data_IF_237431469796
#
_entry.id   IF_237431469796
#
_cell.length_a   1.000
_cell.length_b   1.000
_cell.length_c   1.000
_cell.angle_alpha   90.00
_cell.angle_beta   90.00
_cell.angle_gamma   90.00
#
_symmetry.space_group_name_H-M   'P 1'
#
loop_
_entity.id
_entity.type
_entity.pdbx_description
1 polymer ?
#
# COMPACT_ATOMS: atom_id res chain seq x y z
N UNK A 1 25.59 -6.20 4.42
CA UNK A 1 25.65 -6.08 3.40
C UNK A 1 24.01 -6.23 2.68
N UNK A 2 22.95 -5.79 2.81
CA UNK A 2 21.60 -5.81 2.54
C UNK A 2 21.32 -5.73 0.45
N UNK A 3 21.27 -7.00 0.48
CA UNK A 3 21.49 -7.72 -0.93
C UNK A 3 19.36 -7.17 -1.39
N UNK A 4 19.41 -5.67 -1.89
CA UNK A 4 17.56 -5.65 -2.46
C UNK A 4 17.42 -6.34 -3.92
N UNK A 5 16.93 -7.01 -3.37
CA UNK A 5 16.18 -8.03 -4.21
C UNK A 5 15.27 -7.11 -5.14
N UNK A 6 15.45 -6.74 -6.20
CA UNK A 6 15.23 -6.35 -7.55
C UNK A 6 14.07 -7.02 -8.22
N UNK A 7 12.65 -6.66 -7.62
CA UNK A 7 11.66 -6.90 -8.18
C UNK A 7 11.13 -7.19 -9.70
N UNK A 8 11.82 -8.37 -10.35
CA UNK A 8 11.71 -7.91 -11.53
C UNK A 8 10.39 -7.94 -11.96
N UNK A 9 9.90 -7.07 -13.11
CA UNK A 9 8.71 -6.89 -13.14
C UNK A 9 8.15 -7.78 -14.50
N UNK A 10 7.30 -8.77 -14.94
CA UNK A 10 7.23 -9.29 -16.14
C UNK A 10 7.12 -8.28 -17.31
N UNK A 11 7.58 -8.56 -18.47
CA UNK A 11 7.43 -7.66 -19.53
C UNK A 11 6.06 -7.82 -20.00
N UNK A 12 5.18 -7.10 -20.61
CA UNK A 12 3.61 -7.33 -20.36
C UNK A 12 3.56 -7.67 -22.16
N UNK A 13 3.50 -9.27 -22.12
CA UNK A 13 3.31 -9.62 -23.80
C UNK A 13 2.14 -8.69 -24.72
N UNK A 14 3.11 -9.04 -25.94
CA UNK A 14 2.29 -8.32 -27.14
C UNK A 14 0.92 -9.00 -27.07
N UNK A 15 -0.15 -7.98 -27.30
CA UNK A 15 -1.34 -8.25 -27.19
C UNK A 15 -1.37 -8.69 -28.88
N UNK A 16 -1.91 -10.10 -28.84
CA UNK A 16 -2.79 -10.85 -30.02
C UNK A 16 -3.97 -10.45 -29.64
N UNK A 17 -4.59 -9.85 -31.14
CA UNK A 17 -5.48 -9.18 -31.31
C UNK A 17 -6.03 -10.31 -32.51
N UNK A 18 -6.57 -11.54 -31.80
CA UNK A 18 -6.85 -12.88 -32.33
C UNK A 18 -8.56 -12.91 -32.01
N UNK A 19 -9.20 -13.54 -32.76
CA UNK A 19 -10.57 -14.01 -32.49
C UNK A 19 -10.58 -15.49 -32.07
N UNK A 20 -11.68 -15.53 -30.98
CA UNK A 20 -12.17 -16.83 -30.66
C UNK A 20 -12.24 -17.96 -31.48
N UNK A 21 -13.24 -17.50 -32.68
CA UNK A 21 -13.43 -17.81 -33.94
C UNK A 21 -12.20 -18.32 -34.86
N UNK A 22 -11.00 -17.32 -34.64
CA UNK A 22 -10.37 -17.82 -35.38
C UNK A 22 -9.39 -18.71 -34.74
N UNK A 23 -9.35 -18.64 -33.28
CA UNK A 23 -8.27 -19.94 -32.83
C UNK A 23 -8.77 -21.47 -32.40
N UNK A 24 -10.44 -21.17 -32.63
CA UNK A 24 -10.92 -22.44 -32.84
C UNK A 24 -10.11 -23.45 -33.72
N UNK A 25 -10.31 -21.90 -34.77
CA UNK A 25 -10.16 -22.86 -36.35
C UNK A 25 -8.49 -23.04 -36.75
N UNK A 26 -7.73 -22.45 -36.05
CA UNK A 26 -6.73 -22.82 -35.75
C UNK A 26 -6.83 -24.02 -35.35
N UNK A 27 -7.11 -24.80 -34.36
CA UNK A 27 -6.88 -25.85 -33.23
C UNK A 27 -7.25 -26.89 -34.19
N UNK A 28 -8.98 -26.88 -35.11
CA UNK A 28 -9.28 -27.96 -36.13
C UNK A 28 -8.42 -28.61 -37.07
N UNK A 29 -7.58 -27.03 -37.89
CA UNK A 29 -6.80 -27.12 -38.51
C UNK A 29 -5.27 -27.99 -38.12
N UNK A 30 -5.38 -27.76 -37.00
CA UNK A 30 -4.19 -28.76 -35.50
C UNK A 30 -4.33 -29.74 -35.60
N UNK A 31 -6.09 -30.41 -35.58
CA UNK A 31 -6.25 -32.03 -35.24
C UNK A 31 -5.86 -32.84 -36.19
N UNK A 32 -5.07 -32.35 -37.29
CA UNK A 32 -4.43 -33.73 -38.08
C UNK A 32 -3.04 -34.24 -37.63
N UNK A 33 -2.36 -33.23 -36.68
CA UNK A 33 -1.17 -33.53 -36.40
C UNK A 33 -0.78 -33.89 -35.10
N UNK A 34 -2.27 -33.58 -34.68
CA UNK A 34 -2.26 -33.34 -32.92
C UNK A 34 -2.69 -35.14 -32.70
N UNK A 35 -2.80 -36.00 -31.08
CA UNK A 35 -3.42 -36.52 -30.96
C UNK A 35 -5.00 -36.20 -30.16
N UNK A 36 -5.65 -37.26 -29.99
CA UNK A 36 -6.95 -37.01 -29.82
C UNK A 36 -7.16 -36.22 -28.25
N UNK A 37 -5.84 -36.73 -27.72
CA UNK A 37 -6.07 -36.01 -26.16
C UNK A 37 -5.53 -34.37 -25.88
N UNK A 38 -4.44 -34.49 -27.20
CA UNK A 38 -3.67 -33.17 -27.24
C UNK A 38 -4.68 -32.11 -27.74
N UNK A 39 -5.33 -32.41 -28.53
CA UNK A 39 -6.49 -31.61 -29.69
C UNK A 39 -7.90 -31.54 -28.14
N UNK A 40 -7.91 -32.34 -27.26
CA UNK A 40 -9.34 -31.97 -26.07
C UNK A 40 -8.71 -30.75 -25.30
N UNK A 41 -7.22 -31.11 -24.77
CA UNK A 41 -6.65 -30.05 -23.94
C UNK A 41 -6.48 -28.52 -24.73
N UNK A 42 -6.37 -28.73 -25.57
CA UNK A 42 -6.08 -27.40 -26.47
C UNK A 42 -7.84 -26.44 -26.33
N UNK A 43 -8.74 -27.73 -27.38
CA UNK A 43 -9.91 -27.38 -27.22
C UNK A 43 -10.32 -26.68 -25.73
N UNK A 44 -10.05 -27.35 -24.77
CA UNK A 44 -10.49 -26.77 -23.24
C UNK A 44 -9.89 -25.63 -22.89
N UNK A 45 -8.60 -25.27 -23.22
CA UNK A 45 -7.73 -24.26 -23.10
C UNK A 45 -8.43 -22.95 -24.07
N UNK A 46 -8.53 -22.98 -25.09
CA UNK A 46 -9.13 -21.86 -25.72
C UNK A 46 -10.89 -21.82 -25.22
N UNK A 47 -11.50 -22.98 -25.36
CA UNK A 47 -13.24 -22.67 -24.39
C UNK A 47 -12.77 -21.73 -23.23
N UNK A 48 -11.66 -22.08 -22.40
CA UNK A 48 -11.60 -21.19 -20.63
C UNK A 48 -11.57 -20.16 -21.38
N UNK A 49 -10.18 -19.65 -22.20
CA UNK A 49 -9.92 -18.27 -22.15
C UNK A 49 -10.79 -17.11 -22.98
N UNK A 50 -11.73 -18.32 -24.02
CA UNK A 50 -13.24 -16.95 -24.43
C UNK A 50 -14.28 -17.41 -23.32
N UNK A 51 -14.46 -17.86 -22.38
CA UNK A 51 -15.01 -17.46 -21.32
C UNK A 51 -15.13 -16.67 -20.28
N UNK A 52 -13.34 -16.49 -20.16
CA UNK A 52 -12.64 -15.93 -19.18
C UNK A 52 -12.49 -13.97 -19.77
N UNK A 53 -12.82 -13.80 -21.62
CA UNK A 53 -12.97 -12.52 -21.91
C UNK A 53 -14.45 -12.21 -21.94
N UNK A 54 -15.40 -13.03 -22.30
CA UNK A 54 -16.80 -12.53 -21.59
C UNK A 54 -16.95 -12.05 -20.24
N UNK A 55 -16.33 -13.08 -19.24
CA UNK A 55 -16.59 -12.50 -18.09
C UNK A 55 -15.84 -10.89 -17.33
N UNK A 56 -14.84 -11.00 -18.19
CA UNK A 56 -13.85 -10.22 -17.55
C UNK A 56 -14.53 -8.32 -18.50
N UNK A 57 -15.13 -9.03 -19.55
CA UNK A 57 -15.84 -7.32 -20.19
C UNK A 57 -17.21 -7.39 -19.53
N UNK A 58 -17.44 -8.49 -19.07
CA UNK A 58 -18.81 -7.83 -18.51
C UNK A 58 -18.84 -7.59 -16.82
N UNK A 59 -17.68 -6.83 -16.34
CA UNK A 59 -16.84 -6.17 -14.75
C UNK A 59 -17.58 -7.29 -13.71
N UNK A 60 -18.25 -8.09 -14.11
CA UNK A 60 -19.47 -8.80 -12.73
C UNK A 60 -18.24 -9.65 -11.64
N UNK A 61 -16.98 -9.92 -11.99
CA UNK A 61 -16.09 -10.66 -10.84
C UNK A 61 -15.05 -10.17 -10.78
N UNK A 62 -14.86 -10.01 -9.15
CA UNK A 62 -13.66 -9.76 -8.36
C UNK A 62 -12.51 -10.37 -8.83
N UNK A 63 -11.44 -9.79 -9.16
CA UNK A 63 -10.22 -10.70 -8.85
C UNK A 63 -9.66 -11.92 -7.87
N UNK A 64 -10.15 -11.80 -7.08
CA UNK A 64 -10.17 -13.00 -5.88
C UNK A 64 -10.98 -14.13 -5.93
N UNK A 65 -12.44 -13.44 -6.84
CA UNK A 65 -13.48 -14.82 -7.35
C UNK A 65 -12.43 -15.21 -8.94
N UNK A 66 -12.22 -14.88 -9.56
CA UNK A 66 -11.17 -15.19 -10.29
C UNK A 66 -10.42 -16.21 -10.47
N UNK A 67 -9.68 -15.58 -9.40
CA UNK A 67 -8.15 -16.44 -8.81
C UNK A 67 -8.50 -18.19 -8.59
N UNK A 68 -9.97 -18.01 -7.61
CA UNK A 68 -10.11 -19.54 -7.47
C UNK A 68 -11.20 -19.90 -8.48
N UNK A 69 -11.21 -19.72 -9.25
CA UNK A 69 -11.59 -20.46 -10.59
C UNK A 69 -11.07 -21.02 -11.68
N UNK A 70 -9.32 -20.27 -11.81
CA UNK A 70 -8.53 -20.80 -12.23
C UNK A 70 -7.79 -21.78 -11.74
N UNK A 71 -7.33 -21.09 -10.38
CA UNK A 71 -6.36 -21.98 -9.75
C UNK A 71 -6.85 -22.64 -8.21
N UNK A 72 -8.25 -22.84 -8.43
CA UNK A 72 -8.72 -23.92 -7.27
C UNK A 72 -8.90 -22.87 -6.14
N UNK A 73 -9.97 -23.09 -5.17
CA UNK A 73 -9.85 -22.07 -3.77
C UNK A 73 -8.53 -22.81 -3.20
N UNK A 74 -7.79 -21.74 -2.74
CA UNK A 74 -6.97 -21.58 -1.79
C UNK A 74 -7.01 -22.79 -0.80
N UNK A 75 -6.29 -23.75 -1.31
CA UNK A 75 -6.67 -24.82 0.24
C UNK A 75 -6.43 -24.06 2.03
N UNK A 76 -7.27 -24.24 2.66
CA UNK A 76 -7.18 -23.74 3.56
C UNK A 76 -5.78 -23.87 4.31
N UNK A 77 -5.39 -22.84 5.23
CA UNK A 77 -3.80 -23.02 5.45
C UNK A 77 -3.65 -23.28 7.21
N UNK A 78 -3.19 -24.73 7.53
CA UNK A 78 -2.80 -25.30 8.77
C UNK A 78 -3.25 -24.22 10.21
N UNK A 79 -3.21 -23.14 10.11
CA UNK A 79 -3.03 -22.12 11.05
C UNK A 79 -4.67 -21.55 11.57
N UNK A 80 -5.36 -21.72 9.97
CA UNK A 80 -7.10 -21.76 10.35
C UNK A 80 -7.54 -22.87 10.58
N UNK A 81 -7.16 -24.04 10.32
CA UNK A 81 -7.78 -25.46 10.86
C UNK A 81 -7.61 -25.66 12.22
N UNK A 82 -6.20 -25.29 12.72
CA UNK A 82 -5.58 -25.45 14.71
C UNK A 82 -5.93 -24.34 14.85
N UNK A 83 -7.17 -24.18 14.91
CA UNK A 83 -7.79 -22.71 15.94
C UNK A 83 -7.36 -22.52 17.49
N UNK A 84 -6.67 -21.51 17.66
CA UNK A 84 -6.26 -21.80 18.99
C UNK A 84 -7.10 -22.11 20.03
N UNK A 85 -6.33 -23.19 20.78
CA UNK A 85 -6.64 -24.13 22.12
C UNK A 85 -6.69 -23.34 23.11
N UNK A 86 -7.45 -23.34 24.20
CA UNK A 86 -7.60 -22.83 25.36
C UNK A 86 -8.25 -21.20 25.27
N UNK A 87 -9.20 -21.03 26.10
CA UNK A 87 -9.75 -21.07 26.86
C UNK A 87 -11.38 -21.54 26.88
N UNK A 88 -12.14 -22.22 27.22
CA UNK A 88 -13.49 -22.54 27.85
C UNK A 88 -13.85 -21.42 29.27
N UNK A 89 -14.99 -20.95 29.03
CA UNK A 89 -15.66 -20.55 29.94
C UNK A 89 -17.04 -20.48 29.91
N UNK A 90 -17.88 -21.41 29.82
CA UNK A 90 -19.59 -20.86 30.04
C UNK A 90 -20.55 -20.17 28.81
N UNK A 91 -21.51 -21.04 28.02
CA UNK A 91 -22.44 -21.04 27.61
C UNK A 91 -23.37 -20.06 28.74
N UNK A 92 -24.90 -19.46 28.55
CA UNK A 92 -25.59 -19.18 27.35
C UNK A 92 -26.37 -18.09 28.00
N UNK A 93 -27.52 -17.67 27.43
CA UNK A 93 -27.76 -17.32 26.01
C UNK A 93 -28.69 -15.91 26.07
N UNK A 94 -28.95 -15.61 24.47
CA UNK A 94 -29.77 -14.89 23.96
C UNK A 94 -29.44 -13.62 23.25
N UNK A 95 -29.55 -13.46 21.78
CA UNK A 95 -29.44 -11.89 21.90
C UNK A 95 -29.15 -12.50 19.92
N UNK A 96 -29.91 -12.78 19.16
CA UNK A 96 -29.79 -12.44 17.66
C UNK A 96 -30.02 -10.95 17.23
N UNK A 97 -28.68 -9.86 17.43
CA UNK A 97 -28.23 -8.81 16.71
C UNK A 97 -27.53 -8.87 15.33
N UNK A 98 -27.45 -8.74 14.32
CA UNK A 98 -27.00 -8.19 13.09
C UNK A 98 -26.24 -7.39 13.64
N UNK A 99 -24.56 -7.96 13.03
CA UNK A 99 -22.93 -7.48 13.35
C UNK A 99 -23.29 -6.47 12.90
N UNK A 100 -23.74 -5.17 12.89
CA UNK A 100 -23.87 -3.96 12.35
C UNK A 100 -22.14 -3.74 12.35
N UNK A 101 -21.38 -3.69 11.41
CA UNK A 101 -19.84 -3.50 11.19
C UNK A 101 -20.05 -2.17 12.37
N UNK A 102 -19.08 -2.59 13.43
CA UNK A 102 -18.28 -1.91 14.67
C UNK A 102 -17.43 -0.67 13.65
N UNK A 103 -17.66 0.47 13.66
CA UNK A 103 -16.96 1.38 12.72
C UNK A 103 -15.35 0.91 13.34
N UNK A 104 -14.31 0.73 12.20
CA UNK A 104 -13.05 0.60 12.99
C UNK A 104 -12.67 1.87 13.70
N UNK A 105 -12.37 1.22 15.09
CA UNK A 105 -11.48 2.17 15.89
C UNK A 105 -10.98 3.12 15.67
N UNK A 106 -10.85 4.39 15.88
CA UNK A 106 -10.69 5.87 15.16
C UNK A 106 -8.90 5.80 15.62
N UNK A 107 -7.69 5.92 15.07
CA UNK A 107 -6.59 6.04 15.30
C UNK A 107 -5.65 4.93 15.58
N UNK A 108 -5.02 4.31 14.23
CA UNK A 108 -3.56 3.71 14.58
C UNK A 108 -2.55 4.62 13.93
N UNK A 109 -2.04 5.29 14.58
CA UNK A 109 -1.08 6.64 14.56
C UNK A 109 -0.86 6.96 13.18
N UNK A 110 -1.73 6.90 11.99
CA UNK A 110 -1.66 7.70 10.68
C UNK A 110 -2.53 8.72 10.74
N UNK A 111 -2.51 9.77 11.71
CA UNK A 111 -2.16 10.92 11.79
C UNK A 111 -1.75 12.04 10.32
N UNK A 112 -2.56 12.60 9.86
CA UNK A 112 -1.96 13.25 8.79
C UNK A 112 -1.46 14.69 9.48
N UNK A 113 -0.29 15.53 8.65
CA UNK A 113 0.68 16.65 9.45
C UNK A 113 -0.09 18.04 9.73
N UNK A 114 -1.48 17.65 9.04
CA UNK A 114 -2.45 18.94 9.51
C UNK A 114 -3.20 18.48 10.57
N UNK A 115 -3.32 17.41 10.91
CA UNK A 115 -3.70 17.04 12.73
C UNK A 115 -3.45 17.45 13.80
N UNK A 116 -1.71 17.75 13.97
CA UNK A 116 -0.42 18.10 14.77
C UNK A 116 -0.36 19.90 14.98
N UNK A 117 -1.71 20.65 15.43
CA UNK A 117 -1.90 21.81 15.48
C UNK A 117 -1.24 22.27 16.04
N UNK A 118 -0.59 21.87 17.45
CA UNK A 118 0.14 22.69 18.59
C UNK A 118 1.51 22.31 17.90
N UNK A 119 2.06 21.56 16.93
CA UNK A 119 3.10 21.31 16.30
C UNK A 119 3.74 22.36 15.66
N UNK A 120 5.41 22.60 16.40
CA UNK A 120 6.18 23.41 15.52
C UNK A 120 6.81 23.17 14.09
N UNK A 121 6.23 24.35 13.14
CA UNK A 121 6.77 24.46 11.85
C UNK A 121 8.04 24.53 11.31
N UNK A 122 8.40 24.47 10.41
CA UNK A 122 10.13 24.22 9.62
C UNK A 122 10.00 24.20 8.32
N UNK A 123 10.08 25.59 7.62
CA UNK A 123 10.74 25.46 6.11
C UNK A 123 11.71 25.05 5.51
N UNK A 124 11.88 23.89 5.19
CA UNK A 124 13.34 23.63 4.75
C UNK A 124 13.46 23.66 3.37
N UNK A 125 14.01 24.76 2.89
CA UNK A 125 14.62 24.89 1.27
C UNK A 125 15.76 23.82 1.02
N UNK A 126 15.31 23.36 -0.38
CA UNK A 126 16.21 22.68 -1.41
C UNK A 126 17.37 23.18 -1.59
N UNK A 127 18.41 22.71 -0.91
CA UNK A 127 20.02 23.17 -0.48
C UNK A 127 20.85 23.53 -1.59
N UNK A 128 20.45 22.55 -2.67
CA UNK A 128 20.82 23.09 -3.85
C UNK A 128 20.09 23.17 -5.69
N UNK A 129 18.88 23.48 -5.39
CA UNK A 129 18.19 23.68 -6.70
C UNK A 129 17.22 24.50 -5.60
N UNK A 130 16.71 25.43 -6.92
CA UNK A 130 15.66 26.48 -6.68
C UNK A 130 15.22 26.75 -7.96
N UNK A 131 13.43 27.18 -7.87
CA UNK A 131 12.38 27.61 -9.19
C UNK A 131 13.75 27.70 -10.04
N UNK A 132 13.35 27.46 -11.23
CA UNK A 132 13.80 28.00 -12.28
C UNK A 132 15.27 27.61 -12.64
N UNK A 133 15.77 26.60 -12.26
CA UNK A 133 16.86 26.19 -12.37
C UNK A 133 16.97 24.66 -13.72
N UNK A 134 18.10 24.69 -13.92
CA UNK A 134 18.17 23.52 -15.14
C UNK A 134 17.84 21.86 -14.34
N UNK A 135 17.03 21.21 -14.63
CA UNK A 135 16.57 19.85 -14.53
C UNK A 135 17.89 19.08 -14.28
N UNK A 136 18.42 18.14 -12.88
CA UNK A 136 19.52 17.39 -13.03
C UNK A 136 19.47 15.75 -13.78
N UNK A 137 18.14 15.67 -13.95
CA UNK A 137 17.40 14.18 -14.38
C UNK A 137 18.14 14.56 -16.48
N UNK A 138 16.97 15.76 -16.75
CA UNK A 138 17.18 15.34 -17.77
C UNK A 138 17.97 16.54 -18.95
N UNK A 139 18.66 17.50 -17.49
CA UNK A 139 19.31 19.25 -17.76
C UNK A 139 18.84 19.89 -19.12
N UNK A 140 17.82 19.37 -20.06
CA UNK A 140 16.65 20.36 -20.71
C UNK A 140 15.29 21.10 -20.45
N UNK A 141 14.89 20.65 -19.11
CA UNK A 141 13.66 21.19 -18.69
C UNK A 141 14.37 22.06 -17.34
N UNK A 142 13.34 22.90 -16.69
CA UNK A 142 13.10 23.95 -15.48
C UNK A 142 12.49 23.10 -14.64
N UNK A 143 13.19 23.49 -13.17
CA UNK A 143 12.67 22.98 -11.82
C UNK A 143 11.69 24.28 -11.78
N UNK A 144 10.34 23.76 -11.14
CA UNK A 144 9.67 24.37 -10.21
C UNK A 144 8.99 24.19 -9.20
N UNK A 145 8.52 24.93 -8.13
CA UNK A 145 8.04 24.58 -6.70
C UNK A 145 6.33 23.75 -7.27
N UNK A 146 7.01 22.61 -6.28
CA UNK A 146 5.23 22.10 -6.41
C UNK A 146 4.39 22.93 -5.54
N UNK A 147 2.80 23.14 -5.33
CA UNK A 147 1.63 24.02 -4.97
C UNK A 147 1.94 23.35 -3.33
N UNK A 148 2.24 21.53 -3.19
CA UNK A 148 2.44 21.00 -2.18
C UNK A 148 3.99 20.76 -1.75
N UNK A 149 4.18 21.52 -0.44
CA UNK A 149 5.39 21.03 -0.07
C UNK A 149 5.55 19.92 0.43
N UNK A 150 6.64 18.62 0.60
CA UNK A 150 6.44 17.40 1.46
C UNK A 150 6.54 17.18 2.44
N UNK A 151 5.55 17.04 3.62
CA UNK A 151 5.07 17.35 4.56
C UNK A 151 6.09 15.82 5.44
N UNK A 152 6.73 16.25 6.73
CA UNK A 152 7.53 15.11 7.88
C UNK A 152 6.84 15.73 8.71
N UNK A 153 6.50 15.08 9.66
CA UNK A 153 6.19 15.26 11.05
C UNK A 153 7.63 14.16 11.99
N UNK A 154 8.04 14.88 12.84
CA UNK A 154 9.02 14.12 13.86
C UNK A 154 8.44 14.54 15.50
N UNK A 155 8.35 13.79 16.32
CA UNK A 155 8.23 13.56 17.82
C UNK A 155 9.18 13.22 18.54
N UNK A 156 9.73 14.05 19.38
CA UNK A 156 10.85 13.88 20.24
C UNK A 156 10.50 13.84 21.69
N UNK A 157 11.00 13.07 22.74
CA UNK A 157 10.69 13.88 24.24
C UNK A 157 11.41 14.76 24.89
N UNK A 158 10.82 15.81 24.41
CA UNK A 158 11.08 17.46 24.87
C UNK A 158 9.61 18.12 25.42
N UNK A 159 9.79 17.72 26.67
CA UNK A 159 8.94 17.65 27.73
C UNK A 159 7.34 18.25 27.41
N UNK A 160 6.14 17.27 27.38
CA UNK A 160 6.66 15.91 27.55
C UNK A 160 6.79 15.17 26.64
N UNK A 161 6.09 15.78 25.12
CA UNK A 161 6.46 15.59 23.78
C UNK A 161 6.52 16.36 22.89
N UNK A 162 7.47 16.93 21.81
CA UNK A 162 7.12 17.54 21.19
C UNK A 162 7.28 17.41 19.44
N UNK A 163 6.44 17.85 19.11
CA UNK A 163 5.95 17.23 17.68
C UNK A 163 6.81 18.47 16.55
N UNK A 164 7.62 17.95 15.77
CA UNK A 164 7.91 18.92 14.94
C UNK A 164 7.83 18.86 13.48
N UNK A 165 6.82 19.96 12.45
CA UNK A 165 6.35 19.29 11.07
C UNK A 165 7.35 20.26 10.49
N UNK A 166 8.17 19.26 9.86
CA UNK A 166 8.94 19.89 8.43
C UNK A 166 8.18 19.53 6.88
N UNK A 167 8.28 20.77 6.49
CA UNK A 167 7.64 21.72 5.15
C UNK A 167 9.14 21.86 4.38
N UNK A 168 9.23 20.22 3.19
CA UNK A 168 10.36 20.67 2.32
C UNK A 168 10.13 20.54 1.47
N UNK A 169 10.56 21.50 0.89
CA UNK A 169 10.40 21.99 -0.63
C UNK A 169 10.35 20.92 -1.50
N UNK A 170 9.13 20.88 -2.43
CA UNK A 170 9.56 20.01 -3.74
C UNK A 170 9.29 20.53 -4.67
N UNK A 171 10.47 20.23 -5.69
CA UNK A 171 10.52 20.33 -6.94
C UNK A 171 10.24 19.63 -8.16
N UNK A 172 9.61 20.31 -9.49
CA UNK A 172 9.18 19.36 -10.62
C UNK A 172 9.59 20.08 -11.76
N UNK A 173 10.34 19.10 -12.36
CA UNK A 173 10.78 19.52 -13.92
C UNK A 173 9.17 19.54 -14.50
N UNK A 174 9.65 20.38 -15.27
CA UNK A 174 8.43 20.50 -16.49
C UNK A 174 8.15 19.66 -17.78
N UNK A 175 9.74 19.43 -17.77
CA UNK A 175 9.93 18.67 -19.22
C UNK A 175 9.67 17.19 -18.92
N UNK A 176 10.66 16.41 -17.78
CA UNK A 176 10.51 15.13 -17.39
C UNK A 176 9.52 14.63 -16.39
N UNK A 177 9.10 15.59 -15.52
CA UNK A 177 8.30 15.70 -14.34
C UNK A 177 9.05 14.59 -13.13
N UNK A 178 10.07 14.77 -13.19
CA UNK A 178 11.13 14.54 -11.92
C UNK A 178 10.66 15.19 -10.86
N UNK A 179 10.91 14.19 -9.79
CA UNK A 179 10.43 15.67 -8.54
C UNK A 179 11.70 15.30 -7.49
N UNK A 180 12.54 16.48 -6.90
CA UNK A 180 13.19 16.66 -6.22
C UNK A 180 12.85 17.49 -4.93
N UNK A 181 12.64 16.54 -3.83
CA UNK A 181 12.48 16.83 -2.81
C UNK A 181 13.88 16.99 -1.70
N UNK A 182 13.68 18.37 -1.04
CA UNK A 182 14.84 18.62 -0.47
C UNK A 182 14.93 17.59 1.14
N UNK A 183 16.23 17.11 1.20
CA UNK A 183 16.72 16.25 2.22
C UNK A 183 15.76 16.80 3.67
N UNK A 184 15.83 15.66 4.48
CA UNK A 184 15.08 16.14 5.70
C UNK A 184 16.79 16.22 6.73
N UNK A 185 16.50 17.21 7.91
CA UNK A 185 17.78 17.62 8.48
C UNK A 185 18.48 16.36 8.79
N UNK A 186 19.71 16.48 8.85
CA UNK A 186 20.79 15.11 9.34
C UNK A 186 20.39 14.65 10.96
N UNK A 187 20.12 15.66 11.61
CA UNK A 187 19.80 15.76 13.18
C UNK A 187 18.35 15.07 13.61
N UNK A 188 17.29 15.11 12.26
CA UNK A 188 16.05 14.69 12.76
C UNK A 188 15.33 12.80 12.28
N UNK A 189 16.72 12.34 11.18
CA UNK A 189 16.59 11.10 11.02
C UNK A 189 15.16 11.01 10.45
N UNK A 190 14.81 9.78 9.37
CA UNK A 190 13.99 9.19 8.58
C UNK A 190 12.63 9.05 9.10
N UNK A 191 12.40 8.65 10.95
CA UNK A 191 11.22 8.45 11.20
C UNK A 191 10.82 9.07 11.88
N UNK A 192 9.15 9.07 11.88
CA UNK A 192 7.99 9.49 12.72
C UNK A 192 8.35 10.08 14.04
N UNK A 193 9.14 8.87 15.04
CA UNK A 193 9.22 8.58 15.99
C UNK A 193 10.70 8.60 16.03
N UNK A 194 11.07 10.01 17.71
CA UNK A 194 12.65 9.58 18.34
C UNK A 194 12.61 8.23 18.49
N UNK A 195 13.88 7.99 19.22
CA UNK A 195 14.01 6.41 20.23
C UNK A 195 13.86 6.63 21.42
N UNK A 196 13.71 8.16 22.11
CA UNK A 196 13.76 8.03 23.39
C UNK A 196 11.57 8.64 23.60
N UNK A 197 11.01 8.13 22.47
CA UNK A 197 9.59 8.29 22.98
C UNK A 197 9.30 7.25 23.72
N UNK A 198 9.07 6.01 23.22
CA UNK A 198 8.34 5.08 23.97
C UNK A 198 9.11 5.18 25.62
N UNK A 199 10.40 5.51 25.78
CA UNK A 199 11.18 5.59 27.31
C UNK A 199 10.04 6.50 27.89
N UNK A 200 9.75 7.87 27.12
CA UNK A 200 8.93 9.17 28.22
C UNK A 200 7.65 8.66 28.11
N UNK A 201 7.18 7.81 26.89
CA UNK A 201 5.62 7.50 26.92
C UNK A 201 5.80 6.31 28.01
N UNK A 202 6.56 5.40 28.54
CA UNK A 202 6.84 4.37 29.81
C UNK A 202 6.62 5.57 31.09
N UNK A 203 7.76 6.06 30.94
CA UNK A 203 7.82 7.22 31.98
C UNK A 203 6.50 7.76 32.63
N UNK A 204 5.61 8.17 31.99
CA UNK A 204 4.52 9.47 32.31
C UNK A 204 3.72 8.51 32.34
N UNK A 205 3.77 7.27 31.95
CA UNK A 205 2.33 5.98 31.78
C UNK A 205 2.82 5.78 33.13
N UNK A 206 3.96 4.92 33.90
CA UNK A 206 4.03 4.33 34.79
C UNK A 206 5.16 4.97 35.91
N UNK A 207 5.12 5.95 35.34
CA UNK A 207 6.33 7.30 36.74
C UNK A 207 5.12 7.99 37.22
N UNK A 208 4.17 8.33 36.34
CA UNK A 208 3.93 9.65 36.84
C UNK A 208 1.99 9.05 36.74
N UNK A 209 1.87 7.81 36.49
CA UNK A 209 0.05 8.00 36.25
C UNK A 209 -0.72 8.32 35.30
N UNK A 210 0.18 8.73 34.16
CA UNK A 210 -1.20 9.47 33.10
C UNK A 210 -1.92 8.39 32.37
N UNK A 211 -2.90 8.67 31.91
CA UNK A 211 -3.93 7.81 31.36
C UNK A 211 -3.52 8.06 30.18
N UNK A 212 -3.24 6.89 29.07
CA UNK A 212 -3.33 6.92 27.41
C UNK A 212 -4.13 7.52 26.91
N UNK A 213 -5.56 7.59 27.46
CA UNK A 213 -6.56 8.20 26.64
C UNK A 213 -6.70 9.42 27.37
N UNK A 214 -7.92 10.51 26.58
CA UNK A 214 -8.46 11.47 27.45
C UNK A 214 -7.71 12.35 28.16
N UNK A 215 -6.32 12.66 27.62
CA UNK A 215 -5.78 13.54 28.12
C UNK A 215 -5.40 14.83 27.50
N UNK A 216 -6.95 15.19 27.08
CA UNK A 216 -7.32 16.41 26.34
C UNK A 216 -8.25 16.79 27.68
N UNK A 217 -8.76 16.03 28.57
CA UNK A 217 -9.60 16.22 30.01
C UNK A 217 -9.19 17.00 30.99
N UNK A 218 -7.36 16.74 30.69
CA UNK A 218 -6.47 17.22 32.20
C UNK A 218 -5.83 18.71 32.02
N UNK A 219 -6.30 19.29 30.58
CA UNK A 219 -5.98 20.80 30.34
C UNK A 219 -7.34 21.44 30.47
#
# INVERSE_FOLDING_TARGET
MSRKHKHHRPRKPPVLKVSQEELTAIVTKAETALSAEESGKLKAAIALIGFLRTEIDAKTLSVQRFQRMIFGAATEKTETVLGEAQEEAAADPTGKGSRAKRPRGAGHGRNAASAYTGARRVKITHPTLSGGDSCPGCSQGKVYPCAEAAQAVRIEAMAPLSATVYERDRLRCNLCGEVYTAPAPAEVGEQKYDETVPAMIGMLKYGAGLPFNRIERLQ
#
